data_IF_851836100047
#
_entry.id   IF_851836100047
#
_cell.length_a   1.000
_cell.length_b   1.000
_cell.length_c   1.000
_cell.angle_alpha   90.00
_cell.angle_beta   90.00
_cell.angle_gamma   90.00
#
_symmetry.space_group_name_H-M   'P 1'
#
loop_
_entity.id
_entity.type
_entity.pdbx_description
1 polymer ?
#
# COMPACT_ATOMS: atom_id res chain seq x y z
N UNK A 1 57.10 9.55 93.63
CA UNK A 1 58.66 10.02 93.21
C UNK A 1 58.95 10.25 92.15
N UNK A 2 59.37 11.55 91.87
CA UNK A 2 60.12 12.46 91.39
C UNK A 2 60.03 12.03 89.67
N UNK A 3 59.42 12.13 88.84
CA UNK A 3 60.41 13.20 87.85
C UNK A 3 61.32 13.19 87.20
N UNK A 4 61.34 13.48 85.74
CA UNK A 4 61.83 14.27 84.80
C UNK A 4 61.57 14.43 83.14
N UNK A 5 61.26 15.51 82.89
CA UNK A 5 61.24 16.19 81.72
C UNK A 5 62.40 16.40 81.28
N UNK A 6 62.16 15.92 79.91
CA UNK A 6 63.34 16.21 78.91
C UNK A 6 62.46 16.79 77.67
N UNK A 7 62.99 18.00 77.51
CA UNK A 7 62.40 19.01 76.33
C UNK A 7 63.26 19.06 74.88
N UNK A 8 62.87 18.17 73.96
CA UNK A 8 63.19 18.24 72.82
C UNK A 8 62.66 19.46 71.94
N UNK A 9 63.42 20.32 71.64
CA UNK A 9 63.31 21.50 71.00
C UNK A 9 62.83 20.79 69.35
N UNK A 10 61.99 20.65 68.28
CA UNK A 10 62.22 19.57 66.77
C UNK A 10 61.85 20.80 66.00
N UNK A 11 62.81 21.09 65.37
CA UNK A 11 63.17 22.65 64.31
C UNK A 11 62.32 22.20 63.10
N UNK A 12 60.98 22.98 62.77
CA UNK A 12 60.27 22.27 61.67
C UNK A 12 60.68 23.13 60.55
N UNK A 13 61.22 22.11 59.66
CA UNK A 13 61.82 22.41 58.41
C UNK A 13 60.13 22.76 57.09
N UNK A 14 59.86 23.99 57.22
CA UNK A 14 59.08 23.97 56.05
C UNK A 14 59.20 23.79 54.90
N UNK A 15 58.88 22.87 54.38
CA UNK A 15 58.83 22.68 52.80
C UNK A 15 57.82 22.97 52.05
N UNK A 16 58.04 23.88 51.39
CA UNK A 16 57.20 24.57 50.31
C UNK A 16 56.90 23.78 49.35
N UNK A 17 55.75 22.46 49.26
CA UNK A 17 55.55 22.31 48.40
C UNK A 17 54.85 22.90 47.02
N UNK A 18 55.96 22.92 45.99
CA UNK A 18 55.29 23.81 44.80
C UNK A 18 53.73 22.98 44.84
N UNK A 19 52.84 23.81 44.65
CA UNK A 19 51.57 23.64 44.00
C UNK A 19 51.02 23.63 42.33
N UNK A 20 52.18 22.25 41.75
CA UNK A 20 51.70 22.21 40.24
C UNK A 20 50.30 22.35 40.29
N UNK A 21 49.71 23.68 39.75
CA UNK A 21 48.76 23.96 39.57
C UNK A 21 48.39 22.78 37.97
N UNK A 22 48.22 21.36 38.35
CA UNK A 22 47.39 20.84 36.83
C UNK A 22 46.48 21.61 36.37
N UNK A 23 46.70 22.14 35.03
CA UNK A 23 45.33 22.53 34.60
C UNK A 23 44.62 21.18 34.36
N UNK A 24 42.71 21.53 34.46
CA UNK A 24 41.81 20.69 35.20
C UNK A 24 41.87 20.00 33.84
N UNK A 25 41.67 18.75 34.17
CA UNK A 25 41.68 17.79 32.95
C UNK A 25 40.63 18.14 31.80
N UNK A 26 41.06 18.62 31.06
CA UNK A 26 39.74 18.86 29.79
C UNK A 26 38.98 18.11 29.75
N UNK A 27 37.38 18.38 30.93
CA UNK A 27 36.35 17.62 30.40
C UNK A 27 36.32 16.98 29.20
N UNK A 28 35.94 15.66 28.73
CA UNK A 28 35.46 15.38 27.27
C UNK A 28 33.68 15.85 27.29
N UNK A 29 34.21 16.74 26.37
CA UNK A 29 31.96 16.86 26.20
C UNK A 29 31.04 15.47 25.97
N UNK A 30 29.87 15.90 26.53
CA UNK A 30 28.69 14.66 26.11
C UNK A 30 28.67 15.63 24.66
N UNK A 31 27.75 14.16 24.25
CA UNK A 31 27.31 14.44 22.62
C UNK A 31 25.90 13.92 22.84
N UNK A 32 24.69 14.71 22.55
CA UNK A 32 23.48 14.61 22.57
C UNK A 32 22.23 14.32 21.45
N UNK A 33 21.83 13.84 21.40
CA UNK A 33 20.45 14.32 20.33
C UNK A 33 19.03 14.23 21.44
N UNK A 34 18.44 15.14 20.78
CA UNK A 34 17.19 15.43 20.99
C UNK A 34 15.95 14.44 19.84
N UNK A 35 14.90 14.48 20.41
CA UNK A 35 13.85 14.20 19.89
C UNK A 35 13.34 14.84 18.82
N UNK A 36 12.91 14.72 17.73
CA UNK A 36 12.14 15.36 16.76
C UNK A 36 10.57 14.90 16.17
N UNK A 37 9.97 15.91 15.62
CA UNK A 37 8.75 15.13 14.93
C UNK A 37 8.57 16.21 13.49
N UNK A 38 8.23 15.42 12.20
CA UNK A 38 7.87 15.34 11.42
C UNK A 38 6.82 15.38 10.74
N UNK A 39 5.90 16.15 9.37
CA UNK A 39 4.94 15.75 8.99
C UNK A 39 5.16 14.70 7.93
N UNK A 40 4.75 13.35 7.46
CA UNK A 40 5.36 12.75 6.58
C UNK A 40 5.00 13.25 5.19
N UNK A 41 4.29 14.16 4.78
CA UNK A 41 4.09 14.82 3.85
C UNK A 41 3.66 13.74 2.53
N UNK A 42 2.90 14.17 1.26
CA UNK A 42 2.51 13.22 0.16
C UNK A 42 3.79 13.08 -0.92
N UNK A 43 5.02 13.69 -0.43
CA UNK A 43 6.14 13.52 -1.52
C UNK A 43 7.50 13.13 -0.40
N UNK A 44 8.54 12.75 -0.63
CA UNK A 44 9.70 12.63 -0.17
C UNK A 44 10.45 13.56 0.52
N UNK A 45 10.76 13.80 2.08
CA UNK A 45 11.32 14.60 2.30
C UNK A 45 12.30 14.39 3.51
N UNK A 46 12.81 15.39 4.18
CA UNK A 46 13.79 15.17 5.11
C UNK A 46 13.50 15.49 6.66
N UNK A 47 13.92 14.72 7.69
CA UNK A 47 13.44 14.82 9.14
C UNK A 47 15.20 15.07 9.50
N UNK A 48 15.55 15.97 10.20
CA UNK A 48 16.44 16.77 10.72
C UNK A 48 16.97 16.55 12.17
N UNK A 49 17.81 16.38 12.60
CA UNK A 49 18.28 15.55 13.79
C UNK A 49 19.39 16.66 14.20
N UNK A 50 19.71 17.08 15.29
CA UNK A 50 20.53 18.14 15.56
C UNK A 50 21.28 17.57 16.83
N UNK A 51 22.15 17.07 16.53
CA UNK A 51 23.30 16.34 17.36
C UNK A 51 24.81 17.52 17.94
N UNK A 52 24.37 17.38 19.27
CA UNK A 52 25.31 18.28 20.33
C UNK A 52 26.17 18.06 20.93
N UNK A 53 27.90 18.89 21.55
CA UNK A 53 28.25 19.02 22.42
C UNK A 53 27.54 19.66 23.31
N UNK A 54 28.38 19.15 24.80
CA UNK A 54 27.85 20.12 25.99
C UNK A 54 28.93 21.30 25.70
N UNK A 55 30.45 21.24 25.17
CA UNK A 55 31.12 22.28 25.05
C UNK A 55 32.10 22.07 23.96
N UNK A 56 32.66 22.66 23.17
CA UNK A 56 33.75 22.70 21.86
C UNK A 56 34.76 21.95 22.62
N UNK A 57 35.66 21.48 22.00
CA UNK A 57 36.67 20.45 21.62
C UNK A 57 37.70 20.90 21.12
N UNK A 58 39.06 20.55 21.49
CA UNK A 58 40.38 21.05 20.83
C UNK A 58 40.83 20.37 20.14
N UNK A 59 40.06 18.76 19.79
CA UNK A 59 40.47 18.30 18.70
C UNK A 59 38.88 17.41 17.94
N UNK A 60 39.12 16.65 17.15
CA UNK A 60 37.82 15.99 16.29
C UNK A 60 37.40 14.96 17.71
N UNK A 61 35.81 15.33 17.68
CA UNK A 61 35.23 14.43 17.94
C UNK A 61 34.82 13.67 17.22
N UNK A 62 34.58 12.53 17.59
CA UNK A 62 33.58 11.12 16.23
C UNK A 62 32.68 10.32 17.11
N UNK A 63 31.66 9.92 16.32
CA UNK A 63 30.22 9.21 16.99
C UNK A 63 29.80 8.72 16.11
N UNK A 64 29.47 7.12 15.60
CA UNK A 64 28.59 6.81 14.65
C UNK A 64 26.89 7.40 15.24
N UNK A 65 26.62 7.04 14.16
CA UNK A 65 25.05 6.94 14.01
C UNK A 65 23.84 5.42 12.74
N UNK A 66 22.85 5.62 13.70
CA UNK A 66 22.34 4.32 12.80
C UNK A 66 20.71 4.70 12.95
N UNK A 67 19.98 4.47 12.53
CA UNK A 67 18.35 4.55 12.48
C UNK A 67 17.94 2.67 13.12
N UNK A 68 17.04 2.74 13.61
CA UNK A 68 16.27 1.93 14.38
C UNK A 68 14.83 1.74 14.17
N UNK A 69 14.19 0.66 13.10
CA UNK A 69 12.62 1.18 13.10
C UNK A 69 11.64 0.61 14.55
N UNK A 70 11.03 1.19 14.45
CA UNK A 70 9.50 1.05 15.15
C UNK A 70 8.63 0.68 14.91
N UNK A 71 7.57 1.91 15.19
CA UNK A 71 6.04 1.57 14.40
C UNK A 71 7.03 1.39 13.17
N UNK A 72 7.19 2.98 12.63
CA UNK A 72 7.54 3.23 11.52
C UNK A 72 8.63 1.94 10.84
N UNK A 73 8.77 1.65 9.44
CA UNK A 73 9.82 0.56 9.41
C UNK A 73 10.47 0.92 7.89
N UNK A 74 11.68 0.74 8.29
CA UNK A 74 12.83 1.06 7.16
C UNK A 74 12.16 0.63 5.64
N UNK A 75 12.24 1.45 4.87
CA UNK A 75 12.11 1.19 3.25
C UNK A 75 10.30 1.13 3.03
N UNK A 76 9.78 1.43 4.32
CA UNK A 76 8.15 1.83 3.71
C UNK A 76 8.08 3.43 4.29
N UNK A 77 8.34 3.95 5.31
CA UNK A 77 7.73 5.29 5.57
C UNK A 77 9.65 5.82 6.03
N UNK A 78 10.65 5.36 5.89
CA UNK A 78 12.07 6.32 6.18
C UNK A 78 12.97 5.75 5.39
N UNK A 79 13.97 6.02 5.15
CA UNK A 79 15.49 5.47 4.24
C UNK A 79 16.38 4.99 5.51
N UNK A 80 16.70 3.76 5.44
CA UNK A 80 17.69 3.43 6.51
C UNK A 80 18.57 4.24 6.73
N UNK A 81 19.35 4.56 7.55
CA UNK A 81 20.96 4.36 7.87
C UNK A 81 21.70 3.54 8.92
N UNK A 82 22.46 2.90 8.31
CA UNK A 82 23.28 1.81 8.98
C UNK A 82 24.87 2.47 9.06
N UNK A 83 25.11 2.69 10.53
CA UNK A 83 26.69 2.99 11.44
C UNK A 83 27.23 4.04 10.54
N UNK A 84 26.76 5.11 9.94
CA UNK A 84 26.96 6.29 9.20
C UNK A 84 28.03 6.71 10.60
N UNK A 85 29.50 7.86 10.34
CA UNK A 85 30.19 8.52 10.64
C UNK A 85 29.77 10.14 10.58
N UNK A 86 29.85 10.59 11.83
CA UNK A 86 29.52 12.19 12.18
C UNK A 86 30.83 12.64 12.99
N UNK A 87 31.54 13.54 12.40
CA UNK A 87 32.68 14.03 13.38
C UNK A 87 32.37 15.50 13.64
N UNK A 88 32.84 16.04 14.32
CA UNK A 88 32.78 17.54 14.54
C UNK A 88 34.45 17.85 14.86
N UNK A 89 34.65 18.82 14.69
CA UNK A 89 36.08 19.51 13.80
C UNK A 89 36.28 20.09 15.33
N UNK A 90 37.92 20.61 15.51
CA UNK A 90 37.99 21.76 16.95
C UNK A 90 37.08 23.11 16.63
N UNK A 91 36.21 23.00 17.81
CA UNK A 91 35.57 24.30 18.00
C UNK A 91 34.29 24.10 17.28
N UNK A 92 33.41 22.79 16.94
CA UNK A 92 31.90 22.53 16.47
C UNK A 92 31.27 22.18 17.75
N UNK A 93 30.15 22.55 18.08
CA UNK A 93 29.41 21.86 19.07
C UNK A 93 28.04 21.36 18.24
N UNK A 94 27.38 21.70 17.38
CA UNK A 94 26.68 21.15 16.99
C UNK A 94 26.51 20.60 15.67
N UNK A 95 25.79 19.48 14.73
CA UNK A 95 25.61 19.34 13.33
C UNK A 95 24.22 18.67 13.67
N UNK A 96 23.61 18.45 12.12
CA UNK A 96 22.54 17.92 11.90
C UNK A 96 22.78 16.37 11.24
N UNK A 97 22.09 15.81 11.25
CA UNK A 97 21.50 14.06 10.55
C UNK A 97 20.38 14.28 10.01
N UNK A 98 20.22 14.21 8.88
CA UNK A 98 19.27 14.34 7.82
C UNK A 98 18.97 12.73 7.52
N UNK A 99 17.69 12.29 8.40
CA UNK A 99 16.80 10.95 7.82
C UNK A 99 15.57 11.69 6.83
N UNK A 100 15.71 10.50 5.42
CA UNK A 100 14.81 11.00 4.63
C UNK A 100 13.53 10.11 4.65
N UNK A 101 12.32 10.88 4.90
CA UNK A 101 11.21 10.11 4.95
C UNK A 101 10.71 10.10 3.58
N UNK A 102 9.70 8.48 3.50
CA UNK A 102 9.01 8.70 2.49
C UNK A 102 7.65 8.95 2.55
N UNK A 103 6.92 9.57 1.89
CA UNK A 103 5.84 10.40 2.19
C UNK A 103 5.13 9.83 0.86
N UNK A 104 3.90 9.96 1.09
CA UNK A 104 2.70 9.13 0.22
C UNK A 104 1.06 10.01 0.57
N UNK A 105 0.25 9.41 0.18
CA UNK A 105 -1.07 9.98 0.13
C UNK A 105 -2.03 9.24 1.11
N UNK A 106 -1.46 8.14 1.61
CA UNK A 106 -2.19 7.34 2.40
C UNK A 106 -2.56 7.45 3.76
N UNK A 107 -3.81 7.58 5.02
CA UNK A 107 -3.53 7.90 5.68
C UNK A 107 -3.63 6.60 6.63
N UNK A 108 -2.41 7.17 7.79
CA UNK A 108 -1.89 5.90 8.26
C UNK A 108 -1.84 6.31 10.29
N UNK A 109 -1.62 5.95 11.14
CA UNK A 109 -1.39 6.32 12.12
C UNK A 109 -0.01 6.97 12.73
N UNK A 110 0.57 7.96 13.64
CA UNK A 110 1.73 8.33 13.72
C UNK A 110 2.70 7.32 13.92
N UNK A 111 3.66 7.91 13.75
CA UNK A 111 4.82 6.35 13.71
C UNK A 111 5.96 7.25 14.19
N UNK A 112 6.96 5.87 14.87
CA UNK A 112 8.07 6.41 15.16
C UNK A 112 9.30 5.63 14.48
N UNK A 113 10.49 6.11 14.96
CA UNK A 113 11.48 5.11 14.63
C UNK A 113 12.53 6.00 15.45
N UNK A 114 13.72 5.33 15.93
CA UNK A 114 14.91 5.76 16.97
C UNK A 114 16.23 5.92 15.66
N UNK A 115 16.56 7.11 15.75
CA UNK A 115 17.82 7.62 15.68
C UNK A 115 19.10 7.27 17.11
N UNK A 116 20.07 6.24 16.79
CA UNK A 116 21.31 6.15 18.21
C UNK A 116 22.53 6.67 17.85
N UNK A 117 23.02 6.80 18.69
CA UNK A 117 24.20 7.24 18.85
C UNK A 117 25.27 6.82 19.36
N UNK A 118 26.40 5.70 18.77
CA UNK A 118 27.30 4.62 19.15
C UNK A 118 28.63 5.37 18.75
N UNK A 119 29.66 4.32 19.88
CA UNK A 119 30.83 4.55 19.90
C UNK A 119 31.33 5.52 19.92
N UNK A 120 31.29 6.69 20.54
CA UNK A 120 31.61 8.43 20.66
C UNK A 120 33.39 7.97 20.83
N UNK A 121 34.46 8.96 20.09
CA UNK A 121 35.54 9.11 20.48
C UNK A 121 36.18 10.64 20.54
N UNK A 122 36.74 10.70 21.95
CA UNK A 122 36.97 12.17 22.41
C UNK A 122 35.98 12.60 23.03
N UNK A 123 34.41 12.48 23.61
CA UNK A 123 33.20 12.25 24.34
C UNK A 123 32.77 11.30 24.72
N UNK A 124 31.92 11.88 25.39
CA UNK A 124 31.30 10.64 26.70
C UNK A 124 29.34 10.66 25.92
N UNK A 125 28.66 9.81 25.77
CA UNK A 125 27.64 9.93 25.34
C UNK A 125 26.47 10.40 26.54
N UNK A 126 25.36 11.56 26.34
CA UNK A 126 24.43 11.75 27.20
C UNK A 126 23.02 11.13 26.64
N UNK A 127 22.15 11.47 26.07
CA UNK A 127 21.22 11.52 25.74
C UNK A 127 21.56 10.79 24.05
N UNK A 128 21.52 9.23 24.37
CA UNK A 128 21.81 8.97 22.63
C UNK A 128 21.23 8.36 21.63
N UNK A 129 20.07 8.06 22.31
CA UNK A 129 18.78 8.15 21.73
C UNK A 129 17.89 8.92 21.58
N UNK A 130 17.03 9.17 20.20
CA UNK A 130 16.34 10.16 20.19
C UNK A 130 15.29 9.29 19.34
N UNK A 131 14.01 9.76 19.42
CA UNK A 131 12.90 8.98 19.04
C UNK A 131 12.37 10.32 17.55
N UNK A 132 12.54 9.94 16.66
CA UNK A 132 11.94 10.58 15.07
C UNK A 132 10.11 10.24 14.83
N UNK A 133 9.23 11.06 15.42
CA UNK A 133 8.12 10.87 14.78
C UNK A 133 7.59 11.03 13.60
N UNK A 134 7.18 10.40 12.78
CA UNK A 134 6.13 10.82 11.73
C UNK A 134 5.09 11.11 12.08
N UNK A 135 4.12 11.86 11.62
CA UNK A 135 3.09 12.62 12.26
C UNK A 135 2.18 12.64 10.84
N UNK A 136 0.89 11.61 10.71
CA UNK A 136 0.25 11.66 9.53
C UNK A 136 -0.46 12.89 8.84
N UNK A 137 -0.07 13.38 8.20
CA UNK A 137 -1.01 14.24 7.50
C UNK A 137 -2.16 14.32 6.46
N UNK A 138 -2.33 13.18 6.18
CA UNK A 138 -3.07 12.58 5.34
C UNK A 138 -4.63 12.67 5.68
N UNK A 139 -5.47 12.52 5.17
CA UNK A 139 -7.26 11.57 6.00
C UNK A 139 -7.77 10.75 4.27
N UNK A 140 -8.66 10.61 5.21
CA UNK A 140 -9.49 9.69 3.83
C UNK A 140 -10.23 10.25 3.43
N UNK A 141 -10.40 11.95 3.50
CA UNK A 141 -11.47 12.20 2.24
C UNK A 141 -10.23 13.28 1.00
N UNK A 142 -8.93 12.73 1.20
CA UNK A 142 -7.92 13.14 0.28
C UNK A 142 -8.46 12.14 -0.74
N UNK A 143 -8.78 10.87 -0.45
CA UNK A 143 -9.23 9.13 -1.50
C UNK A 143 -10.38 9.34 -2.23
N UNK A 144 -11.45 10.11 -1.26
CA UNK A 144 -12.74 9.90 -1.43
C UNK A 144 -13.27 8.65 -1.84
N UNK A 145 -12.80 8.10 -0.40
CA UNK A 145 -13.27 6.57 -0.32
C UNK A 145 -14.95 6.61 0.38
N UNK A 146 -16.17 6.04 -0.22
CA UNK A 146 -17.26 6.62 0.44
C UNK A 146 -17.50 5.61 1.69
N UNK A 147 -17.78 6.27 2.65
CA UNK A 147 -18.39 5.75 4.37
C UNK A 147 -19.14 5.01 4.47
N UNK A 148 -20.12 4.66 3.36
CA UNK A 148 -21.01 3.77 3.34
C UNK A 148 -21.74 3.35 2.04
N UNK A 149 -22.57 2.63 2.18
CA UNK A 149 -23.23 2.07 0.74
C UNK A 149 -23.94 0.58 1.27
N UNK A 150 -24.40 -0.58 0.29
CA UNK A 150 -24.53 -1.56 0.58
C UNK A 150 -23.79 -2.74 0.81
N UNK A 151 -24.25 -3.73 1.50
CA UNK A 151 -23.58 -4.90 2.15
C UNK A 151 -24.67 -5.83 2.04
N UNK A 152 -23.54 -6.78 1.79
CA UNK A 152 -25.07 -8.49 1.71
C UNK A 152 -24.54 -9.29 3.25
N UNK A 153 -25.33 -10.39 3.59
CA UNK A 153 -25.42 -10.59 4.89
C UNK A 153 -23.89 -11.72 4.96
N UNK A 154 -23.28 -11.47 5.88
CA UNK A 154 -21.86 -12.52 6.28
C UNK A 154 -22.32 -13.98 5.97
N UNK A 155 -23.31 -14.61 6.21
CA UNK A 155 -23.78 -15.61 5.62
C UNK A 155 -24.97 -16.06 4.74
N UNK A 156 -25.90 -17.48 4.21
CA UNK A 156 -26.60 -17.65 3.60
C UNK A 156 -27.09 -18.79 4.16
N UNK A 157 -28.66 -18.89 3.95
CA UNK A 157 -29.30 -20.07 4.41
C UNK A 157 -28.69 -21.43 3.10
N UNK A 158 -28.28 -22.46 4.07
CA UNK A 158 -27.77 -23.33 2.90
C UNK A 158 -27.07 -23.22 2.16
N UNK A 159 -25.65 -22.14 2.22
CA UNK A 159 -24.99 -22.20 1.70
C UNK A 159 -23.21 -22.17 2.99
N UNK A 160 -22.00 -22.30 2.27
CA UNK A 160 -20.91 -22.28 3.36
C UNK A 160 -20.14 -21.35 2.79
N UNK A 161 -19.67 -20.42 3.32
CA UNK A 161 -18.45 -19.50 3.15
C UNK A 161 -17.31 -20.22 3.22
N UNK A 162 -16.94 -20.42 1.66
CA UNK A 162 -15.61 -21.12 1.08
C UNK A 162 -14.46 -20.60 1.03
N UNK A 163 -14.45 -19.11 1.07
CA UNK A 163 -13.29 -18.60 0.86
C UNK A 163 -14.01 -16.73 0.49
N UNK A 164 -12.74 -16.19 1.74
CA UNK A 164 -12.84 -14.67 1.41
C UNK A 164 -11.70 -13.61 1.52
N UNK A 165 -11.59 -12.31 0.91
CA UNK A 165 -10.80 -11.85 1.43
C UNK A 165 -11.10 -10.27 1.85
N UNK A 166 -11.04 -9.88 3.08
CA UNK A 166 -11.85 -8.16 3.23
C UNK A 166 -10.65 -7.53 3.50
N UNK A 167 -9.49 -7.76 2.98
CA UNK A 167 -8.37 -6.88 2.40
C UNK A 167 -7.96 -6.33 4.02
N UNK A 168 -8.04 -6.75 5.29
CA UNK A 168 -8.10 -5.89 6.23
C UNK A 168 -6.39 -5.80 6.81
N UNK A 169 -5.35 -6.55 5.95
CA UNK A 169 -4.18 -6.33 6.05
C UNK A 169 -3.93 -5.58 5.27
N UNK A 170 -2.89 -4.86 6.12
CA UNK A 170 -2.07 -3.08 5.63
C UNK A 170 -1.05 -3.77 3.97
N UNK A 171 -0.90 -4.85 3.66
CA UNK A 171 -0.39 -5.70 2.44
C UNK A 171 -1.33 -6.59 1.44
N UNK A 172 -1.31 -6.66 0.34
CA UNK A 172 -1.97 -7.72 0.11
C UNK A 172 -1.61 -9.25 0.12
N UNK A 173 -2.86 -10.08 0.30
CA UNK A 173 -2.20 -11.84 0.59
C UNK A 173 -1.73 -12.07 -0.14
N UNK A 174 -0.40 -12.58 -0.82
CA UNK A 174 0.01 -12.65 -1.66
C UNK A 174 -0.41 -14.57 -1.94
N UNK A 175 -0.62 -15.00 -1.30
CA UNK A 175 -0.62 -16.13 -0.97
C UNK A 175 -2.34 -16.97 -2.44
N UNK A 176 -3.34 -15.40 -1.73
CA UNK A 176 -4.23 -15.86 -2.68
C UNK A 176 -3.92 -14.98 -3.93
N UNK A 177 -3.30 -13.58 -4.29
CA UNK A 177 -3.24 -12.55 -5.43
C UNK A 177 -2.15 -12.71 -6.09
N UNK A 178 -1.76 -12.73 -7.07
CA UNK A 178 -0.48 -12.40 -8.08
C UNK A 178 -0.97 -11.49 -9.03
N UNK A 179 0.05 -10.28 -9.24
CA UNK A 179 0.09 -9.60 -9.99
C UNK A 179 0.42 -9.74 -11.57
N UNK A 180 -0.44 -9.35 -12.42
CA UNK A 180 0.04 -9.32 -13.78
C UNK A 180 0.48 -8.01 -14.21
N UNK A 181 1.96 -7.95 -14.99
CA UNK A 181 2.69 -6.99 -15.52
C UNK A 181 2.71 -6.81 -16.82
N UNK A 182 3.03 -5.61 -17.19
CA UNK A 182 3.37 -5.06 -18.29
C UNK A 182 1.90 -4.41 -18.79
N UNK A 183 2.37 -4.08 -19.95
CA UNK A 183 1.03 -3.04 -21.30
C UNK A 183 1.04 -4.50 -22.15
N UNK A 184 1.83 -5.63 -22.31
CA UNK A 184 1.27 -6.42 -23.18
C UNK A 184 0.68 -6.36 -24.72
N UNK A 185 1.35 -5.29 -25.08
CA UNK A 185 0.68 -4.64 -26.45
C UNK A 185 -0.47 -4.13 -26.34
N UNK A 186 -1.46 -3.68 -25.00
CA UNK A 186 -2.84 -3.34 -24.99
C UNK A 186 -4.01 -4.41 -24.45
N UNK A 187 -3.26 -5.45 -23.71
CA UNK A 187 -4.32 -6.50 -23.46
C UNK A 187 -5.47 -7.30 -24.22
N UNK A 188 -4.74 -7.23 -25.56
CA UNK A 188 -5.85 -7.46 -26.29
C UNK A 188 -7.24 -6.59 -27.15
N UNK A 189 -7.38 -5.56 -26.08
CA UNK A 189 -8.33 -4.64 -26.22
C UNK A 189 -7.51 -3.03 -26.49
N UNK A 190 -6.22 -2.83 -26.76
CA UNK A 190 -5.90 -1.50 -27.23
C UNK A 190 -5.42 -0.68 -25.94
N UNK A 191 -5.59 -1.25 -24.93
CA UNK A 191 -5.43 -0.40 -23.21
C UNK A 191 -4.10 0.22 -23.29
N UNK A 192 -3.96 1.35 -22.42
CA UNK A 192 -2.70 2.46 -22.55
C UNK A 192 -2.20 2.12 -21.47
N UNK A 193 -2.12 1.96 -20.43
CA UNK A 193 -1.88 1.78 -19.14
C UNK A 193 -0.39 0.58 -19.43
N UNK A 194 0.53 0.34 -18.36
CA UNK A 194 0.99 0.12 -17.88
C UNK A 194 0.36 -1.10 -16.41
N UNK A 195 0.79 -2.38 -16.32
CA UNK A 195 0.12 -2.92 -15.15
C UNK A 195 1.19 -2.62 -14.03
N UNK A 196 1.55 -2.21 -12.77
CA UNK A 196 2.31 -2.87 -11.63
C UNK A 196 1.84 -2.92 -10.26
N UNK A 197 2.75 -3.56 -9.64
CA UNK A 197 2.26 -3.80 -8.41
C UNK A 197 2.08 -2.58 -7.32
N UNK A 198 2.65 -1.47 -7.87
CA UNK A 198 2.83 -0.53 -7.13
C UNK A 198 1.58 0.49 -7.33
N UNK A 199 0.77 0.17 -8.28
CA UNK A 199 -0.49 0.72 -8.28
C UNK A 199 -1.44 -0.35 -7.19
N UNK A 200 -1.64 -1.14 -6.63
CA UNK A 200 -2.31 -1.64 -5.32
C UNK A 200 -1.96 -1.69 -4.20
N UNK A 201 -2.56 -0.83 -3.59
CA UNK A 201 -2.25 -0.92 -1.93
C UNK A 201 -3.11 -1.03 -1.14
N UNK A 202 -3.13 -1.77 0.38
CA UNK A 202 -4.43 -1.52 1.18
C UNK A 202 -4.97 -0.47 2.05
N UNK A 203 -5.17 0.35 2.48
CA UNK A 203 -6.14 1.47 2.79
C UNK A 203 -7.24 1.35 4.22
N UNK A 204 -7.30 2.00 5.17
CA UNK A 204 -8.39 1.49 5.80
C UNK A 204 -8.99 0.36 5.77
N UNK A 205 -8.60 -1.33 6.07
CA UNK A 205 -9.19 -2.12 5.46
C UNK A 205 -10.12 -2.02 4.21
N UNK A 206 -9.42 -1.82 2.93
CA UNK A 206 -9.93 -1.48 1.59
C UNK A 206 -8.75 -2.03 0.76
N UNK A 207 -8.29 -2.70 -0.36
CA UNK A 207 -7.68 -3.03 -1.47
C UNK A 207 -8.41 -1.78 -2.43
N UNK A 208 -6.97 -0.86 -2.59
CA UNK A 208 -6.68 0.18 -3.77
C UNK A 208 -6.07 -0.49 -4.98
N UNK A 209 -7.00 -0.40 -5.75
CA UNK A 209 -6.28 -0.10 -7.42
C UNK A 209 -6.51 1.33 -8.29
N UNK A 210 -5.58 1.91 -7.98
CA UNK A 210 -5.07 2.77 -8.65
C UNK A 210 -4.41 3.41 -9.81
N UNK A 211 -5.05 3.98 -11.02
CA UNK A 211 -4.91 4.49 -12.05
C UNK A 211 -4.26 5.76 -11.78
N UNK A 212 -2.94 5.69 -12.53
CA UNK A 212 -2.10 7.06 -12.63
C UNK A 212 -1.56 7.48 -13.62
N UNK A 213 -1.77 9.31 -14.25
CA UNK A 213 -0.84 9.76 -15.23
C UNK A 213 0.23 9.83 -14.86
N UNK A 214 0.82 8.75 -15.29
CA UNK A 214 2.56 9.06 -15.27
C UNK A 214 2.81 8.18 -16.00
N UNK A 215 4.21 8.80 -16.73
CA UNK A 215 5.10 8.04 -17.58
C UNK A 215 5.95 6.86 -17.05
N UNK A 216 5.33 5.80 -17.07
CA UNK A 216 6.31 4.35 -17.28
C UNK A 216 6.54 3.28 -18.52
N UNK A 217 7.42 2.64 -18.48
CA UNK A 217 8.17 2.23 -19.38
C UNK A 217 7.74 1.90 -20.61
N UNK A 218 7.14 3.14 -21.08
CA UNK A 218 6.52 3.72 -22.70
C UNK A 218 5.41 3.78 -22.29
N UNK A 219 4.26 3.44 -21.48
CA UNK A 219 3.16 4.03 -21.45
C UNK A 219 2.93 5.57 -20.74
N UNK A 220 1.37 5.85 -20.78
CA UNK A 220 1.93 7.16 -20.33
C UNK A 220 0.67 7.19 -18.89
N UNK A 221 0.14 6.20 -18.94
CA UNK A 221 -0.75 5.56 -17.85
C UNK A 221 -0.44 4.19 -16.83
N UNK A 222 -0.68 4.34 -15.82
CA UNK A 222 -0.17 3.22 -14.61
C UNK A 222 -1.35 2.52 -14.23
N UNK A 223 -1.26 1.37 -14.13
CA UNK A 223 -2.71 0.84 -13.22
C UNK A 223 -1.77 -0.03 -12.25
N UNK A 224 -3.24 -1.07 -12.16
CA UNK A 224 -2.63 -2.62 -11.82
C UNK A 224 -3.70 -3.77 -12.44
N UNK A 225 -3.17 -4.34 -12.52
CA UNK A 225 -4.34 -6.31 -12.40
C UNK A 225 -3.60 -7.07 -11.76
N UNK A 226 -4.32 -7.68 -10.68
CA UNK A 226 -4.26 -9.18 -10.29
C UNK A 226 -5.07 -9.79 -10.17
N UNK A 227 -4.72 -11.53 -10.20
CA UNK A 227 -5.44 -12.50 -10.63
C UNK A 227 -4.67 -13.81 -9.40
N UNK A 228 -6.00 -14.62 -8.91
CA UNK A 228 -5.93 -15.61 -7.64
C UNK A 228 -5.34 -16.77 -8.66
N UNK A 229 -5.17 -17.05 -10.05
CA UNK A 229 -4.39 -18.28 -10.96
C UNK A 229 -3.58 -18.79 -10.21
N UNK A 230 -4.07 -20.33 -10.17
CA UNK A 230 -3.20 -21.23 -9.09
C UNK A 230 -3.02 -21.09 -7.88
N UNK A 231 -3.72 -20.44 -7.08
CA UNK A 231 -4.02 -20.16 -6.25
C UNK A 231 -5.36 -20.29 -5.30
N UNK A 232 -6.07 -19.39 -5.84
CA UNK A 232 -7.79 -19.68 -5.47
C UNK A 232 -8.94 -19.55 -6.48
N UNK A 233 -8.97 -21.29 -7.11
CA UNK A 233 -10.06 -21.37 -8.17
C UNK A 233 -11.37 -21.99 -7.26
N UNK A 234 -12.29 -21.44 -8.27
CA UNK A 234 -13.77 -21.52 -7.93
C UNK A 234 -14.54 -22.61 -8.95
N UNK A 235 -15.85 -23.21 -8.68
CA UNK A 235 -16.68 -23.35 -9.57
C UNK A 235 -18.07 -23.69 -8.84
N UNK A 236 -18.68 -23.12 -9.12
CA UNK A 236 -19.78 -22.46 -9.03
C UNK A 236 -20.46 -21.74 -7.68
N UNK A 237 -21.77 -21.19 -7.26
CA UNK A 237 -21.53 -20.58 -6.05
C UNK A 237 -22.10 -19.03 -5.85
N UNK A 238 -22.39 -18.85 -5.00
CA UNK A 238 -22.57 -17.17 -5.02
C UNK A 238 -21.17 -16.61 -4.32
N UNK A 239 -21.04 -15.86 -5.42
CA UNK A 239 -20.25 -14.56 -5.37
C UNK A 239 -20.15 -12.87 -5.11
N UNK A 240 -19.89 -12.59 -4.07
CA UNK A 240 -20.29 -11.16 -3.83
C UNK A 240 -19.23 -10.51 -3.41
N UNK A 241 -18.66 -9.15 -4.21
CA UNK A 241 -17.89 -8.01 -4.23
C UNK A 241 -18.56 -7.02 -3.72
N UNK A 242 -17.68 -6.61 -2.71
CA UNK A 242 -18.45 -5.34 -2.37
C UNK A 242 -17.43 -4.16 -2.65
N UNK A 243 -17.58 -2.96 -3.53
CA UNK A 243 -16.74 -1.98 -4.15
C UNK A 243 -16.91 -0.46 -4.18
N UNK A 244 -16.29 0.18 -4.39
CA UNK A 244 -16.42 2.08 -4.99
C UNK A 244 -15.99 1.82 -5.94
N UNK A 245 -16.15 2.60 -7.42
CA UNK A 245 -15.98 2.58 -8.95
C UNK A 245 -15.05 4.17 -8.91
N UNK A 246 -14.08 3.61 -9.89
CA UNK A 246 -13.85 4.82 -10.01
C UNK A 246 -14.66 5.25 -11.59
N UNK A 247 -14.84 7.13 -11.96
CA UNK A 247 -15.41 7.48 -12.59
C UNK A 247 -14.39 8.28 -13.99
N UNK A 248 -14.39 8.17 -14.97
CA UNK A 248 -14.20 9.41 -15.71
C UNK A 248 -13.63 8.70 -17.11
N UNK A 249 -13.63 9.45 -18.34
CA UNK A 249 -13.64 8.69 -19.85
C UNK A 249 -12.42 8.16 -19.90
N UNK A 250 -12.48 7.22 -20.29
CA UNK A 250 -11.12 6.41 -20.77
C UNK A 250 -11.06 4.96 -19.66
N UNK A 251 -12.21 5.41 -18.61
CA UNK A 251 -11.74 4.23 -17.43
C UNK A 251 -12.42 2.99 -17.08
N UNK A 252 -11.99 2.53 -17.32
CA UNK A 252 -12.56 0.79 -16.96
C UNK A 252 -12.49 -0.08 -16.34
N UNK A 253 -12.69 -0.28 -15.29
CA UNK A 253 -12.39 -1.36 -13.78
C UNK A 253 -13.59 -2.61 -14.39
N UNK A 254 -12.75 -3.56 -13.46
CA UNK A 254 -13.36 -4.99 -13.78
C UNK A 254 -13.40 -5.53 -12.48
N UNK A 255 -14.14 -6.81 -12.55
CA UNK A 255 -14.13 -7.97 -11.29
C UNK A 255 -14.77 -9.23 -12.55
N UNK A 256 -13.96 -9.64 -12.77
CA UNK A 256 -14.17 -10.67 -13.78
C UNK A 256 -13.18 -12.05 -13.50
N UNK A 257 -13.41 -13.06 -14.22
CA UNK A 257 -13.53 -14.55 -14.04
C UNK A 257 -13.30 -15.17 -15.34
N UNK A 258 -12.23 -16.23 -15.13
CA UNK A 258 -11.47 -16.30 -16.85
C UNK A 258 -10.91 -18.16 -16.33
N UNK A 259 -11.49 -18.98 -17.52
CA UNK A 259 -11.66 -20.67 -17.29
C UNK A 259 -10.30 -21.21 -16.47
N UNK A 260 -9.84 -21.86 -15.58
CA UNK A 260 -8.48 -22.22 -15.59
C UNK A 260 -8.13 -23.17 -16.17
N UNK A 261 -8.65 -23.65 -17.35
CA UNK A 261 -8.35 -24.21 -18.52
C UNK A 261 -7.65 -23.43 -19.32
N UNK A 262 -7.69 -22.00 -19.17
CA UNK A 262 -7.08 -21.14 -20.22
C UNK A 262 -5.86 -21.67 -21.29
N UNK A 263 -5.01 -21.86 -20.15
CA UNK A 263 -3.70 -21.93 -20.85
C UNK A 263 -3.91 -23.42 -22.28
N UNK A 264 -4.79 -23.96 -22.07
CA UNK A 264 -5.24 -24.99 -22.83
C UNK A 264 -6.09 -25.45 -23.92
N UNK A 265 -6.87 -24.88 -23.54
CA UNK A 265 -7.98 -24.16 -23.90
C UNK A 265 -8.30 -23.07 -25.38
N UNK A 266 -7.37 -21.94 -24.89
CA UNK A 266 -7.41 -20.72 -25.02
C UNK A 266 -8.59 -19.82 -25.09
N UNK A 267 -8.92 -18.52 -25.13
CA UNK A 267 -10.01 -17.74 -24.87
C UNK A 267 -10.77 -17.56 -26.26
N UNK A 268 -12.21 -17.54 -26.73
CA UNK A 268 -13.13 -17.60 -25.30
C UNK A 268 -13.39 -18.98 -25.57
N UNK A 269 -12.99 -20.16 -25.54
CA UNK A 269 -13.06 -21.42 -25.24
C UNK A 269 -13.22 -22.21 -23.77
N UNK A 270 -12.01 -21.42 -23.28
CA UNK A 270 -12.40 -21.68 -21.58
C UNK A 270 -13.19 -20.91 -21.17
N UNK A 271 -13.83 -19.92 -21.51
CA UNK A 271 -15.09 -19.07 -20.99
C UNK A 271 -14.83 -17.89 -20.28
N UNK A 272 -15.34 -17.14 -20.08
CA UNK A 272 -15.19 -15.87 -19.35
C UNK A 272 -16.37 -15.37 -18.61
N UNK A 273 -16.30 -15.07 -17.53
CA UNK A 273 -17.43 -14.17 -16.72
C UNK A 273 -17.37 -13.24 -16.16
N UNK A 274 -17.73 -11.74 -16.24
CA UNK A 274 -17.60 -10.86 -16.26
C UNK A 274 -18.86 -10.03 -14.82
N UNK A 275 -18.11 -10.42 -13.58
CA UNK A 275 -18.74 -10.34 -12.64
C UNK A 275 -19.64 -8.86 -12.18
N UNK A 276 -18.83 -7.67 -13.19
CA UNK A 276 -18.93 -6.18 -13.33
C UNK A 276 -17.97 -5.87 -13.84
N UNK A 277 -18.33 -4.50 -14.73
CA UNK A 277 -17.80 -4.04 -15.84
C UNK A 277 -18.50 -2.64 -15.77
N UNK A 278 -17.31 -1.67 -15.59
CA UNK A 278 -17.91 -0.28 -16.27
C UNK A 278 -17.32 0.10 -16.86
N UNK A 279 -17.96 1.35 -17.84
CA UNK A 279 -16.96 2.55 -18.52
C UNK A 279 -17.67 3.98 -17.85
N UNK A 280 -16.01 4.46 -17.57
CA UNK A 280 -15.81 5.88 -16.71
C UNK A 280 -17.06 6.87 -17.51
N UNK A 281 -17.04 7.18 -18.28
CA UNK A 281 -18.08 7.51 -19.24
C UNK A 281 -19.49 7.31 -18.96
N UNK A 282 -19.84 6.27 -18.27
CA UNK A 282 -21.17 6.14 -17.95
C UNK A 282 -21.11 5.64 -16.06
N UNK A 283 -20.57 6.22 -15.61
CA UNK A 283 -20.51 5.79 -13.93
C UNK A 283 -21.24 5.34 -13.10
N UNK A 284 -22.73 5.59 -13.32
CA UNK A 284 -23.91 4.75 -13.24
C UNK A 284 -24.62 3.58 -13.36
N UNK A 285 -23.69 2.81 -14.54
CA UNK A 285 -24.02 1.48 -14.99
C UNK A 285 -23.44 0.55 -14.83
N UNK A 286 -23.43 -0.65 -14.11
CA UNK A 286 -22.81 -1.75 -14.07
C UNK A 286 -23.29 -2.64 -15.39
N UNK A 287 -22.29 -3.59 -15.97
CA UNK A 287 -22.25 -5.08 -17.04
C UNK A 287 -21.82 -5.95 -16.67
N UNK A 288 -22.80 -6.81 -16.42
CA UNK A 288 -22.58 -8.30 -16.17
C UNK A 288 -22.78 -9.22 -17.56
N UNK A 289 -21.38 -9.90 -17.87
CA UNK A 289 -21.28 -10.41 -19.58
C UNK A 289 -20.77 -12.16 -18.99
N UNK A 290 -21.00 -12.77 -20.45
CA UNK A 290 -20.04 -13.99 -20.54
C UNK A 290 -20.00 -13.89 -21.88
N UNK A 291 -18.60 -14.22 -21.93
CA UNK A 291 -18.31 -14.34 -23.33
C UNK A 291 -17.36 -16.37 -23.35
N UNK A 292 -18.09 -16.87 -24.37
CA UNK A 292 -17.86 -17.70 -24.98
C UNK A 292 -17.67 -18.24 -26.55
N UNK A 293 -17.67 -19.73 -27.34
CA UNK A 293 -17.11 -19.80 -28.15
C UNK A 293 -16.06 -20.95 -28.58
N UNK A 294 -15.68 -20.91 -29.30
CA UNK A 294 -14.71 -22.37 -30.01
C UNK A 294 -13.74 -21.78 -30.31
N UNK A 295 -13.40 -20.52 -30.98
CA UNK A 295 -12.16 -20.00 -31.06
C UNK A 295 -12.65 -18.44 -31.12
N UNK A 296 -11.83 -17.62 -31.72
CA UNK A 296 -11.67 -16.11 -31.46
C UNK A 296 -12.48 -15.67 -32.70
N UNK A 297 -12.95 -16.56 -33.92
CA UNK A 297 -13.27 -16.21 -34.40
C UNK A 297 -14.87 -16.28 -34.75
N UNK A 298 -15.27 -17.76 -33.85
CA UNK A 298 -16.53 -17.86 -33.14
C UNK A 298 -17.14 -17.23 -31.84
N UNK A 299 -16.13 -16.25 -31.51
CA UNK A 299 -16.80 -15.80 -30.27
C UNK A 299 -18.10 -14.88 -29.91
N UNK A 300 -18.66 -15.17 -28.85
CA UNK A 300 -20.52 -14.60 -28.86
C UNK A 300 -20.24 -14.28 -27.53
N UNK A 301 -20.89 -13.44 -27.03
CA UNK A 301 -21.47 -12.88 -25.86
C UNK A 301 -22.81 -12.63 -25.34
N UNK A 302 -23.04 -12.63 -23.70
CA UNK A 302 -24.03 -12.06 -23.71
C UNK A 302 -24.04 -11.01 -22.64
N UNK A 303 -24.60 -10.14 -22.94
CA UNK A 303 -24.31 -9.34 -21.39
C UNK A 303 -25.66 -8.42 -21.29
N UNK A 304 -25.95 -7.78 -20.34
CA UNK A 304 -26.67 -6.93 -19.83
C UNK A 304 -26.36 -5.97 -18.78
N UNK A 305 -27.29 -4.74 -18.52
CA UNK A 305 -26.85 -3.60 -18.10
C UNK A 305 -27.54 -3.17 -16.36
N UNK A 306 -27.13 -2.57 -16.08
CA UNK A 306 -28.32 -2.45 -14.77
C UNK A 306 -27.63 -0.60 -14.06
N UNK A 307 -28.18 0.37 -14.44
CA UNK A 307 -27.98 1.54 -14.27
C UNK A 307 -28.96 2.48 -12.52
N UNK A 308 -28.26 2.39 -12.02
CA UNK A 308 -29.03 3.17 -10.98
C UNK A 308 -29.82 4.08 -10.95
N UNK A 309 -30.58 4.42 -9.95
CA UNK A 309 -31.62 5.35 -10.31
C UNK A 309 -31.47 6.43 -9.70
N UNK A 310 -32.26 7.94 -10.36
CA UNK A 310 -31.73 9.78 -9.83
C UNK A 310 -29.82 10.02 -10.26
N UNK A 311 -29.80 9.30 -11.03
CA UNK A 311 -28.24 9.62 -11.57
C UNK A 311 -27.27 9.60 -10.86
N UNK A 312 -27.57 8.37 -9.89
CA UNK A 312 -25.99 8.24 -8.78
C UNK A 312 -25.43 7.49 -9.13
N UNK A 313 -24.37 7.48 -9.08
CA UNK A 313 -22.79 7.07 -9.37
C UNK A 313 -22.54 6.15 -8.94
N UNK A 314 -21.74 4.71 -9.24
CA UNK A 314 -20.94 3.47 -8.62
C UNK A 314 -19.78 4.10 -7.77
N UNK A 315 -19.83 5.86 -7.57
CA UNK A 315 -18.55 6.18 -6.96
C UNK A 315 -18.73 6.90 -5.54
N UNK A 316 -20.04 7.20 -5.43
CA UNK A 316 -20.40 7.92 -4.62
C UNK A 316 -20.94 7.06 -3.42
N UNK A 317 -21.16 5.43 -3.23
CA UNK A 317 -21.13 4.89 -2.26
C UNK A 317 -20.77 3.39 -2.54
N UNK A 318 -20.28 2.87 -1.82
CA UNK A 318 -20.02 1.14 -1.89
C UNK A 318 -21.12 0.63 -2.51
N UNK A 319 -21.23 -0.68 -3.31
CA UNK A 319 -22.18 -1.50 -3.90
C UNK A 319 -21.77 -2.75 -3.78
N UNK A 320 -22.72 -4.00 -4.07
CA UNK A 320 -22.45 -5.41 -4.26
C UNK A 320 -23.04 -5.92 -5.26
N UNK A 321 -21.73 -6.12 -6.44
CA UNK A 321 -21.79 -7.01 -7.02
C UNK A 321 -21.62 -7.94 -7.04
N UNK A 322 -22.92 -8.95 -7.51
CA UNK A 322 -23.00 -10.51 -6.89
C UNK A 322 -23.08 -11.47 -8.09
N UNK A 323 -22.61 -12.63 -7.79
CA UNK A 323 -23.20 -13.34 -8.77
C UNK A 323 -23.33 -14.71 -8.43
N UNK A 324 -25.03 -15.49 -9.07
CA UNK A 324 -24.87 -16.69 -8.84
C UNK A 324 -24.61 -17.67 -9.88
N UNK A 325 -23.67 -18.44 -9.20
CA UNK A 325 -23.45 -19.70 -10.39
C UNK A 325 -23.87 -21.07 -10.22
N UNK A 326 -24.58 -21.97 -10.77
CA UNK A 326 -24.87 -23.26 -10.77
C UNK A 326 -24.38 -23.74 -11.90
N UNK A 327 -24.59 -25.34 -12.54
CA UNK A 327 -24.50 -25.87 -13.77
C UNK A 327 -24.65 -25.31 -14.76
N UNK A 328 -25.91 -24.77 -15.30
CA UNK A 328 -26.61 -24.86 -15.78
C UNK A 328 -27.18 -23.18 -16.32
N UNK A 329 -26.75 -22.09 -15.23
CA UNK A 329 -27.31 -20.50 -14.73
C UNK A 329 -26.18 -19.73 -14.19
N UNK A 330 -26.58 -19.03 -14.81
CA UNK A 330 -25.61 -17.48 -13.97
C UNK A 330 -26.36 -16.51 -13.97
N UNK A 331 -26.36 -16.11 -12.51
CA UNK A 331 -27.53 -14.86 -12.75
C UNK A 331 -26.48 -13.42 -12.18
N UNK A 332 -26.52 -12.32 -12.06
CA UNK A 332 -25.85 -11.40 -11.94
C UNK A 332 -26.62 -10.22 -11.16
N UNK A 333 -26.38 -9.75 -9.97
CA UNK A 333 -27.35 -8.75 -9.32
C UNK A 333 -26.25 -7.71 -9.11
N UNK A 334 -26.79 -6.39 -9.00
CA UNK A 334 -26.22 -5.08 -8.22
C UNK A 334 -27.21 -4.89 -6.85
N UNK A 335 -26.56 -4.55 -6.07
CA UNK A 335 -27.27 -4.92 -4.59
C UNK A 335 -28.87 -5.66 -4.26
N UNK A 336 -28.18 -7.13 -4.62
CA UNK A 336 -29.16 -7.96 -4.68
C UNK A 336 -30.45 -7.38 -5.44
N UNK A 337 -30.80 -6.94 -6.18
CA UNK A 337 -31.47 -6.61 -7.77
C UNK A 337 -30.95 -7.65 -8.51
N UNK A 338 -31.44 -8.29 -8.90
CA UNK A 338 -31.13 -9.54 -10.08
C UNK A 338 -31.51 -8.41 -11.61
N UNK A 339 -30.01 -8.29 -12.43
CA UNK A 339 -30.65 -7.47 -13.44
C UNK A 339 -30.49 -8.35 -14.94
N UNK A 340 -29.68 -9.58 -14.83
CA UNK A 340 -29.13 -10.32 -15.61
C UNK A 340 -29.39 -11.69 -15.43
N UNK A 341 -29.46 -12.58 -16.38
CA UNK A 341 -29.22 -14.31 -16.62
C UNK A 341 -29.14 -14.97 -17.90
N UNK A 342 -28.03 -15.82 -17.49
CA UNK A 342 -28.20 -16.64 -19.02
C UNK A 342 -27.63 -18.23 -18.27
N UNK A 343 -28.24 -19.09 -19.37
CA UNK A 343 -28.25 -20.15 -19.17
C UNK A 343 -27.94 -20.74 -20.56
N UNK A 344 -27.61 -22.46 -20.85
CA UNK A 344 -27.37 -22.48 -22.38
C UNK A 344 -28.08 -22.40 -23.09
N UNK A 345 -29.68 -22.34 -22.70
CA UNK A 345 -30.68 -22.22 -24.10
C UNK A 345 -30.76 -20.66 -24.58
N UNK A 346 -30.23 -19.84 -23.35
CA UNK A 346 -29.83 -18.08 -24.17
C UNK A 346 -29.15 -18.12 -24.74
N UNK A 347 -27.89 -19.05 -25.07
CA UNK A 347 -26.60 -18.81 -25.69
C UNK A 347 -26.87 -18.87 -27.21
N UNK A 348 -28.06 -19.85 -27.51
CA UNK A 348 -28.41 -20.60 -28.99
C UNK A 348 -27.98 -21.44 -29.01
N UNK A 349 -28.81 -22.52 -30.03
CA UNK A 349 -28.23 -23.74 -30.58
C UNK A 349 -27.07 -23.93 -30.91
N UNK A 350 -26.36 -25.05 -30.66
CA UNK A 350 -25.34 -25.69 -31.00
C UNK A 350 -24.05 -24.63 -30.31
N UNK A 351 -24.39 -23.53 -29.43
CA UNK A 351 -23.24 -22.49 -28.80
C UNK A 351 -22.75 -23.64 -27.67
N UNK A 352 -21.17 -23.69 -27.27
CA UNK A 352 -20.67 -24.12 -26.15
C UNK A 352 -21.24 -23.54 -25.07
N UNK A 353 -21.05 -24.30 -23.15
CA UNK A 353 -21.57 -23.89 -22.23
C UNK A 353 -19.85 -23.90 -21.27
N UNK A 354 -18.88 -23.30 -21.42
CA UNK A 354 -17.65 -23.41 -20.93
C UNK A 354 -17.57 -22.97 -19.59
N UNK A 355 -19.00 -22.76 -18.94
CA UNK A 355 -18.69 -22.33 -17.65
C UNK A 355 -19.12 -23.14 -16.43
N UNK A 356 -18.75 -24.80 -16.52
CA UNK A 356 -19.30 -26.25 -15.76
C UNK A 356 -17.66 -26.51 -15.53
N UNK A 357 -16.58 -25.61 -15.64
CA UNK A 357 -15.13 -26.02 -14.94
C UNK A 357 -14.72 -24.96 -13.56
N UNK A 358 -13.69 -24.86 -13.23
CA UNK A 358 -12.76 -23.93 -12.03
C UNK A 358 -12.42 -22.42 -12.73
N UNK A 359 -12.89 -21.48 -12.46
CA UNK A 359 -12.60 -19.60 -12.85
C UNK A 359 -11.82 -19.89 -11.75
N UNK A 360 -10.71 -18.41 -12.08
CA UNK A 360 -10.19 -17.67 -11.33
C UNK A 360 -10.59 -16.02 -11.58
N UNK A 361 -10.06 -15.72 -10.25
CA UNK A 361 -10.43 -14.36 -10.49
C UNK A 361 -9.54 -13.32 -10.95
N UNK A 362 -9.62 -12.07 -11.73
CA UNK A 362 -9.03 -11.21 -11.97
C UNK A 362 -9.81 -9.83 -11.40
N UNK A 363 -9.09 -9.12 -10.86
CA UNK A 363 -9.31 -7.59 -10.81
C UNK A 363 -8.79 -6.56 -11.44
N UNK A 364 -9.42 -5.60 -12.10
CA UNK A 364 -8.03 -4.23 -12.88
C UNK A 364 -9.01 -3.16 -12.93
N UNK A 365 -8.17 -1.98 -13.02
CA UNK A 365 -8.69 -0.94 -13.66
C UNK A 365 -7.76 -0.66 -14.56
N UNK A 366 -8.73 -0.46 -16.06
CA UNK A 366 -8.08 -0.53 -17.74
C UNK A 366 -7.88 0.67 -17.77
N UNK A 367 -7.41 1.53 -18.16
CA UNK A 367 -7.08 3.06 -18.83
C UNK A 367 -6.88 2.41 -20.24
N UNK A 368 -8.09 3.62 -20.87
CA UNK A 368 -8.04 3.78 -22.23
C UNK A 368 -8.28 2.33 -22.82
N UNK A 369 -8.52 1.93 -23.98
CA UNK A 369 -9.26 0.82 -24.83
C UNK A 369 -10.09 1.00 -25.88
N UNK A 370 -10.57 0.08 -26.92
CA UNK A 370 -11.69 -0.18 -27.47
C UNK A 370 -13.29 0.56 -27.01
N UNK A 371 -13.38 0.23 -26.02
CA UNK A 371 -14.67 0.18 -25.46
C UNK A 371 -14.91 1.69 -24.83
N UNK A 372 -14.01 1.79 -23.39
CA UNK A 372 -13.85 3.23 -22.88
C UNK A 372 -13.75 4.41 -23.82
N UNK A 373 -12.76 3.97 -24.80
CA UNK A 373 -12.04 5.25 -25.21
C UNK A 373 -10.85 5.37 -23.96
N UNK A 374 -10.11 6.62 -25.57
CA UNK A 374 -8.68 6.89 -24.40
C UNK A 374 -9.63 8.17 -23.49
N UNK A 375 -8.62 8.28 -22.25
CA UNK A 375 -9.00 9.35 -20.98
C UNK A 375 -9.10 10.95 -22.09
N UNK A 376 -9.88 12.16 -21.91
CA UNK A 376 -9.50 13.39 -22.17
C UNK A 376 -9.27 14.43 -20.96
N UNK A 377 -9.59 15.46 -20.92
CA UNK A 377 -9.48 16.63 -20.13
C UNK A 377 -10.34 16.65 -19.15
N UNK A 378 -11.39 15.87 -19.28
CA UNK A 378 -12.33 15.76 -18.14
C UNK A 378 -12.44 14.72 -17.40
N UNK A 379 -10.96 14.01 -17.36
CA UNK A 379 -10.57 12.72 -16.74
C UNK A 379 -9.59 12.96 -16.16
N UNK A 380 -9.78 13.22 -14.50
CA UNK A 380 -8.80 13.95 -13.45
C UNK A 380 -8.65 12.40 -12.60
N UNK A 381 -6.94 12.25 -12.87
CA UNK A 381 -6.04 11.36 -12.37
C UNK A 381 -5.81 11.47 -11.15
N UNK A 382 -5.61 10.83 -9.56
CA UNK A 382 -6.12 9.51 -9.74
C UNK A 382 -7.33 9.09 -9.73
N UNK A 383 -7.21 8.02 -10.72
CA UNK A 383 -8.43 7.22 -10.35
C UNK A 383 -8.52 6.05 -9.66
N UNK A 384 -9.56 5.77 -8.58
CA UNK A 384 -9.31 4.40 -7.67
C UNK A 384 -10.68 3.37 -7.85
N UNK A 385 -10.34 2.35 -7.85
CA UNK A 385 -11.07 1.41 -7.75
C UNK A 385 -11.25 0.51 -6.22
N UNK A 386 -11.91 0.86 -5.31
CA UNK A 386 -11.99 0.64 -3.97
C UNK A 386 -12.68 -0.41 -3.66
N UNK A 387 -11.85 -1.23 -3.18
CA UNK A 387 -12.65 -2.84 -2.89
C UNK A 387 -12.80 -3.58 -1.36
N UNK A 388 -14.02 -3.54 -0.55
CA UNK A 388 -13.94 -3.58 0.68
C UNK A 388 -14.09 -4.90 0.94
N UNK A 389 -14.59 -5.84 0.05
CA UNK A 389 -14.43 -7.59 0.47
C UNK A 389 -14.86 -8.16 -0.99
N UNK A 390 -14.40 -9.40 -1.30
CA UNK A 390 -14.62 -10.57 -1.78
C UNK A 390 -14.62 -11.86 -1.07
N UNK A 391 -16.33 -12.29 -1.19
CA UNK A 391 -16.65 -13.55 -0.61
C UNK A 391 -17.12 -14.65 -1.82
N UNK A 392 -16.60 -15.58 -1.04
CA UNK A 392 -17.89 -16.87 -1.64
C UNK A 392 -18.00 -17.80 -1.18
N UNK A 393 -19.47 -18.55 -1.37
CA UNK A 393 -20.31 -18.87 -0.96
C UNK A 393 -20.57 -20.08 -1.79
N UNK A 394 -20.91 -21.61 -1.19
CA UNK A 394 -21.06 -23.09 -2.03
C UNK A 394 -21.69 -23.23 -0.89
#
# INVERSE_FOLDING_TARGET
MRSLIALFILLSIAACKKDDGGDPDPQKPTISVADVTQAEGNADNVMDFTIRLSQAAQTNVLVNYSTLSGTAQAGVDFVAIANQQLIFGPGETEKKVSVEIIGDDVEESDESFELVLLNPANAVLGQSRAKGTITNDDNNNALNIPTSGYSTPETYPGRTLVWQDEFNSNTLNTSFWTHEMGNNGGWGNNELQYYRPENTYSHDGKLIIEARQENFSGSQYTSSRMVTKGKKEFKYGRIDIRAALPKGKGIWPAFWMLGSNFTTAGWPACGEIDIMEMIGSQPGTAHGTVHYGTSTATHQQRTASKTLANNALLADAFHVFSMEWEENRIRWYLDDVQFHEVTPATLGAGQPWPFNQNFFFIFNLAVGGNWPGSPDGSTIFPQRLVVDYVRVFQ
#
